data_IF_885286214614
#
_entry.id   IF_885286214614
#
_cell.length_a   1.000
_cell.length_b   1.000
_cell.length_c   1.000
_cell.angle_alpha   90.00
_cell.angle_beta   90.00
_cell.angle_gamma   90.00
#
_symmetry.space_group_name_H-M   'P 1'
#
loop_
_entity.id
_entity.type
_entity.pdbx_description
1 polymer ?
#
# COMPACT_ATOMS: atom_id res chain seq x y z
N UNK A 1 -12.21 -4.61 5.64
CA UNK A 1 -13.17 -4.59 4.27
C UNK A 1 -14.43 -4.50 5.05
N UNK A 2 -15.09 -5.89 5.34
CA UNK A 2 -16.09 -5.89 6.06
C UNK A 2 -16.86 -4.85 7.15
N UNK A 3 -15.98 -4.69 7.99
CA UNK A 3 -16.25 -3.78 9.34
C UNK A 3 -16.14 -2.40 8.31
N UNK A 4 -15.57 -2.03 7.68
CA UNK A 4 -16.12 -0.69 6.82
C UNK A 4 -17.61 -0.48 6.27
N UNK A 5 -17.86 -1.73 5.50
CA UNK A 5 -19.15 -2.00 4.94
C UNK A 5 -20.11 -1.54 6.00
N UNK A 6 -20.12 -2.56 7.11
CA UNK A 6 -20.91 -2.84 8.60
C UNK A 6 -20.84 -0.99 8.74
N UNK A 7 -20.24 -0.60 8.75
CA UNK A 7 -19.97 1.04 9.56
C UNK A 7 -20.74 2.00 8.42
N UNK A 8 -20.58 1.37 7.35
CA UNK A 8 -21.01 2.36 6.17
C UNK A 8 -22.97 2.51 6.01
N UNK A 9 -22.67 1.03 6.12
CA UNK A 9 -24.66 0.62 5.99
C UNK A 9 -25.14 1.08 7.30
N UNK A 10 -24.83 1.01 8.26
CA UNK A 10 -25.12 1.42 9.83
C UNK A 10 -25.56 2.94 10.00
N UNK A 11 -24.39 3.45 9.37
CA UNK A 11 -24.41 5.23 9.47
C UNK A 11 -25.31 5.57 8.31
N UNK A 12 -25.68 4.98 7.18
CA UNK A 12 -26.48 5.51 6.22
C UNK A 12 -27.83 4.65 6.21
N UNK A 13 -28.06 3.68 6.84
CA UNK A 13 -29.60 3.01 7.16
C UNK A 13 -30.26 3.85 8.29
N UNK A 14 -29.86 4.55 8.42
CA UNK A 14 -30.92 5.25 9.92
C UNK A 14 -31.74 6.97 8.94
N UNK A 15 -31.26 6.58 7.19
CA UNK A 15 -31.25 8.08 6.99
C UNK A 15 -31.77 7.06 4.97
N UNK A 16 -32.61 5.86 4.75
CA UNK A 16 -32.92 5.69 3.83
C UNK A 16 -33.90 6.29 3.54
N UNK A 17 -35.21 6.92 4.18
CA UNK A 17 -36.43 7.73 3.62
C UNK A 17 -36.16 9.11 3.25
N UNK A 18 -34.69 9.44 3.21
CA UNK A 18 -34.45 10.55 3.03
C UNK A 18 -33.89 10.70 1.38
N UNK A 19 -34.40 11.96 0.45
CA UNK A 19 -34.16 12.11 0.06
C UNK A 19 -32.74 11.87 -1.09
N UNK A 20 -31.87 10.87 -1.35
CA UNK A 20 -31.30 10.45 -2.19
C UNK A 20 -30.73 10.84 -3.24
N UNK A 21 -31.78 11.65 -4.38
CA UNK A 21 -31.69 11.25 -5.52
C UNK A 21 -31.37 13.26 -5.52
N UNK A 22 -32.55 14.08 -4.88
CA UNK A 22 -32.28 15.24 -4.89
C UNK A 22 -30.91 16.02 -4.39
N UNK A 23 -30.46 15.24 -3.29
CA UNK A 23 -29.56 15.73 -2.38
C UNK A 23 -27.98 15.52 -2.90
N UNK A 24 -27.34 16.75 -3.22
CA UNK A 24 -25.55 16.13 -3.55
C UNK A 24 -25.01 15.72 -2.98
N UNK A 25 -24.26 14.92 -2.53
CA UNK A 25 -23.22 14.57 -1.73
C UNK A 25 -21.62 15.05 -1.72
N UNK A 26 -21.77 16.07 -0.68
CA UNK A 26 -20.54 16.86 -0.27
C UNK A 26 -20.47 18.02 -1.34
N UNK A 27 -19.44 17.67 -1.57
CA UNK A 27 -18.71 18.50 -2.92
C UNK A 27 -18.58 18.12 -4.04
N UNK A 28 -18.87 16.61 -3.94
CA UNK A 28 -19.23 16.10 -5.11
C UNK A 28 -19.71 16.79 -6.27
N UNK A 29 -20.03 16.72 -7.41
CA UNK A 29 -20.84 17.09 -8.27
C UNK A 29 -22.66 15.89 -8.73
N UNK A 30 -22.00 14.71 -8.00
CA UNK A 30 -22.96 13.61 -8.02
C UNK A 30 -24.09 13.80 -6.66
N UNK A 31 -25.18 13.07 -6.95
CA UNK A 31 -26.05 12.81 -5.89
C UNK A 31 -25.39 11.94 -4.79
N UNK A 32 -26.27 11.75 -3.49
CA UNK A 32 -25.74 10.84 -2.49
C UNK A 32 -26.15 9.80 -2.76
N UNK A 33 -27.22 9.11 -4.05
CA UNK A 33 -27.68 8.26 -4.55
C UNK A 33 -26.89 7.74 -6.17
N UNK A 34 -26.11 8.58 -6.30
CA UNK A 34 -25.30 7.87 -7.27
C UNK A 34 -23.56 8.04 -6.81
N UNK A 35 -23.00 8.53 -5.69
CA UNK A 35 -22.25 7.76 -5.40
C UNK A 35 -22.56 6.73 -4.46
N UNK A 36 -23.61 6.20 -3.43
CA UNK A 36 -23.66 5.23 -2.88
C UNK A 36 -23.93 3.92 -3.86
N UNK A 37 -24.57 4.34 -5.23
CA UNK A 37 -24.42 3.41 -6.23
C UNK A 37 -22.50 3.25 -6.68
N UNK A 38 -22.06 4.14 -6.77
CA UNK A 38 -20.66 4.37 -6.82
C UNK A 38 -19.87 3.22 -6.03
N UNK A 39 -20.02 3.10 -5.05
CA UNK A 39 -19.68 2.49 -4.53
C UNK A 39 -19.38 0.74 -4.24
N UNK A 40 -21.22 0.23 -4.86
CA UNK A 40 -21.62 -0.62 -5.34
C UNK A 40 -20.68 -1.19 -6.38
N UNK A 41 -20.62 -0.15 -7.33
CA UNK A 41 -20.02 -0.61 -8.71
C UNK A 41 -18.70 -0.48 -8.29
N UNK A 42 -17.48 0.22 -7.68
CA UNK A 42 -15.83 -0.23 -7.38
C UNK A 42 -15.83 -1.44 -6.47
N UNK A 43 -17.06 -1.89 -5.43
CA UNK A 43 -16.22 -2.80 -4.88
C UNK A 43 -16.24 -4.02 -5.62
N UNK A 44 -17.16 -4.22 -6.59
CA UNK A 44 -17.60 -5.59 -7.47
C UNK A 44 -16.60 -5.32 -8.72
N UNK A 45 -16.38 -4.41 -9.32
CA UNK A 45 -15.06 -4.21 -10.06
C UNK A 45 -13.66 -4.24 -9.37
N UNK A 46 -13.37 -4.19 -8.08
CA UNK A 46 -12.38 -4.62 -7.51
C UNK A 46 -12.16 -5.76 -7.16
N UNK A 47 -13.19 -6.63 -7.07
CA UNK A 47 -13.77 -8.07 -6.59
C UNK A 47 -12.91 -8.90 -8.04
N UNK A 48 -13.65 -8.20 -8.93
CA UNK A 48 -13.69 -8.86 -9.89
C UNK A 48 -12.15 -8.94 -10.90
N UNK A 49 -11.36 -7.80 -10.86
CA UNK A 49 -10.08 -8.01 -11.06
C UNK A 49 -9.30 -8.54 -10.56
N UNK A 50 -9.59 -8.50 -9.08
CA UNK A 50 -8.79 -9.35 -7.79
C UNK A 50 -9.00 -10.72 -8.42
N UNK A 51 -10.17 -11.42 -8.58
CA UNK A 51 -10.52 -13.00 -8.79
C UNK A 51 -10.05 -13.35 -10.21
N UNK A 52 -10.49 -12.40 -11.06
CA UNK A 52 -10.13 -12.77 -12.66
C UNK A 52 -8.78 -12.58 -12.94
N UNK A 53 -7.91 -12.02 -11.72
CA UNK A 53 -6.15 -11.84 -12.14
C UNK A 53 -5.79 -11.02 -13.40
N UNK A 54 -6.71 -9.60 -13.73
CA UNK A 54 -6.64 -9.52 -15.09
C UNK A 54 -5.18 -8.84 -15.24
N UNK A 55 -4.23 -8.52 -15.97
CA UNK A 55 -2.89 -8.06 -16.20
C UNK A 55 -2.69 -7.14 -16.66
N UNK A 56 -3.51 -6.45 -18.11
CA UNK A 56 -3.08 -5.39 -18.61
C UNK A 56 -4.52 -4.71 -19.14
N UNK A 57 -6.03 -5.04 -18.85
CA UNK A 57 -7.03 -4.86 -19.00
C UNK A 57 -8.08 -4.23 -17.88
N UNK A 58 -8.81 -3.18 -17.92
CA UNK A 58 -9.86 -3.02 -17.14
C UNK A 58 -11.30 -4.35 -17.51
N UNK A 59 -11.39 -5.41 -16.24
CA UNK A 59 -12.63 -6.03 -17.08
C UNK A 59 -13.98 -5.00 -16.04
N UNK A 60 -14.91 -4.68 -17.45
CA UNK A 60 -16.15 -3.75 -17.12
C UNK A 60 -17.01 -4.36 -16.35
N UNK A 61 -17.10 -4.43 -15.01
CA UNK A 61 -17.90 -4.84 -14.06
C UNK A 61 -18.80 -3.68 -13.99
N UNK A 62 -20.14 -3.73 -13.96
CA UNK A 62 -21.38 -2.48 -13.72
C UNK A 62 -22.24 -3.29 -13.02
N UNK A 63 -23.05 -3.00 -11.84
CA UNK A 63 -23.94 -3.06 -11.92
C UNK A 63 -25.52 -1.91 -11.82
N UNK A 64 -26.37 -2.06 -12.40
CA UNK A 64 -27.32 -1.57 -12.75
C UNK A 64 -28.45 -1.49 -11.46
N UNK A 65 -28.86 -0.52 -10.99
CA UNK A 65 -30.24 -1.00 -10.02
C UNK A 65 -31.36 0.06 -9.80
N UNK A 66 -31.57 0.67 -11.92
CA UNK A 66 -32.52 1.69 -12.33
C UNK A 66 -33.44 1.19 -12.59
N UNK A 67 -33.73 -0.21 -12.17
CA UNK A 67 -34.75 -1.51 -12.13
C UNK A 67 -34.10 -2.15 -13.87
N UNK A 68 -34.80 -3.11 -14.20
CA UNK A 68 -34.63 -4.00 -15.59
C UNK A 68 -35.68 -3.84 -16.59
N UNK A 69 -35.36 -4.49 -17.70
CA UNK A 69 -36.56 -4.65 -19.10
C UNK A 69 -37.43 -6.06 -18.68
N UNK A 70 -37.03 -6.39 -17.56
CA UNK A 70 -37.86 -7.43 -17.01
C UNK A 70 -39.13 -6.68 -16.42
N UNK A 71 -39.06 -5.81 -16.28
CA UNK A 71 -40.18 -4.96 -15.18
C UNK A 71 -39.83 -4.62 -13.81
N UNK A 72 -38.73 -5.14 -12.99
CA UNK A 72 -38.34 -5.26 -11.37
C UNK A 72 -38.21 -3.26 -12.09
N UNK A 73 -38.31 -3.18 -10.23
CA UNK A 73 -38.64 -1.30 -9.85
C UNK A 73 -37.04 -1.66 -9.56
N UNK A 74 -36.60 0.08 -9.93
CA UNK A 74 -35.68 0.58 -9.61
C UNK A 74 -35.40 0.10 -8.00
N UNK A 75 -34.05 -0.30 -7.73
CA UNK A 75 -33.53 -0.01 -6.15
C UNK A 75 -34.39 1.17 -5.59
N UNK A 76 -34.76 0.93 -4.38
CA UNK A 76 -34.94 2.26 -3.33
C UNK A 76 -33.32 2.06 -2.20
N UNK A 77 -33.17 3.58 -1.62
CA UNK A 77 -31.44 3.21 -1.17
C UNK A 77 -31.62 2.22 -0.20
N UNK A 78 -32.52 1.50 0.69
CA UNK A 78 -32.23 0.22 1.65
C UNK A 78 -31.90 -0.78 0.71
N UNK A 79 -32.34 -1.14 -1.15
CA UNK A 79 -31.54 -1.86 -1.77
C UNK A 79 -30.35 -2.04 -2.39
N UNK A 80 -29.90 -0.10 -2.25
CA UNK A 80 -28.67 0.01 -2.57
C UNK A 80 -27.85 -0.40 -1.01
N UNK A 81 -28.22 -0.42 -0.15
CA UNK A 81 -27.13 -0.78 1.15
C UNK A 81 -26.92 -1.94 1.01
N UNK A 82 -28.15 -2.84 0.53
CA UNK A 82 -27.63 -4.45 0.58
C UNK A 82 -27.08 -4.68 -0.42
N UNK A 83 -27.09 -4.05 -1.39
CA UNK A 83 -26.13 -4.36 -3.38
C UNK A 83 -24.86 -3.67 -2.33
N UNK A 84 -24.73 -2.52 -1.96
CA UNK A 84 -23.02 -2.56 -0.87
C UNK A 84 -22.50 -3.34 -0.10
N UNK A 85 -23.23 -3.71 1.04
CA UNK A 85 -23.36 -4.90 1.50
C UNK A 85 -22.63 -6.75 0.92
N UNK A 86 -23.41 -6.77 -0.26
CA UNK A 86 -23.51 -7.80 -1.01
C UNK A 86 -22.00 -8.05 -1.65
N UNK A 87 -21.58 -6.63 -2.78
CA UNK A 87 -20.51 -6.38 -3.49
C UNK A 87 -19.52 -6.23 -2.43
N UNK A 88 -19.21 -5.67 -1.15
CA UNK A 88 -18.05 -5.71 0.15
C UNK A 88 -17.83 -6.99 0.27
N UNK A 89 -18.53 -7.91 0.69
CA UNK A 89 -18.79 -9.30 0.80
C UNK A 89 -17.65 -9.91 0.09
N UNK A 90 -18.30 -9.80 -0.97
CA UNK A 90 -17.60 -10.42 -2.48
C UNK A 90 -16.42 -10.17 -2.27
N UNK A 91 -15.46 -8.44 -2.28
CA UNK A 91 -14.23 -8.04 -2.56
C UNK A 91 -13.42 -8.86 -1.36
N UNK A 92 -14.43 -8.71 0.01
CA UNK A 92 -13.56 -9.29 1.40
C UNK A 92 -12.79 -10.59 0.80
N UNK A 93 -14.27 -11.51 0.48
CA UNK A 93 -13.78 -12.73 0.22
C UNK A 93 -12.99 -12.89 -1.34
N UNK A 94 -13.09 -12.03 -2.61
CA UNK A 94 -11.86 -12.39 -2.89
C UNK A 94 -10.15 -11.70 -2.67
N UNK A 95 -10.15 -11.04 -1.44
CA UNK A 95 -8.75 -10.57 -0.94
C UNK A 95 -8.59 -11.84 -0.06
N UNK A 96 -9.12 -12.91 0.59
CA UNK A 96 -9.12 -13.53 1.32
C UNK A 96 -8.16 -14.91 0.89
N UNK A 97 -8.82 -14.98 -0.28
CA UNK A 97 -9.09 -15.96 -0.96
C UNK A 97 -7.57 -15.80 -2.62
N UNK A 98 -7.24 -14.95 -2.98
CA UNK A 98 -6.42 -14.58 -3.92
C UNK A 98 -4.76 -14.48 -2.99
N UNK A 99 -4.10 -15.30 -3.71
CA UNK A 99 -2.16 -15.56 -3.12
C UNK A 99 -1.61 -14.18 -3.53
N UNK A 100 -1.14 -13.79 -2.05
CA UNK A 100 -0.16 -12.53 -2.11
C UNK A 100 0.13 -12.20 -2.96
N UNK A 101 1.22 -13.68 -3.88
CA UNK A 101 2.05 -12.79 -5.13
C UNK A 101 1.40 -12.35 -6.46
N UNK A 102 -0.24 -12.79 -6.56
CA UNK A 102 -1.06 -12.07 -7.59
C UNK A 102 -1.57 -10.79 -7.11
N UNK A 103 -0.59 -9.92 -8.75
CA UNK A 103 -1.29 -8.52 -9.24
C UNK A 103 -2.23 -8.37 -9.98
N UNK A 104 -3.06 -7.63 -10.09
CA UNK A 104 -4.29 -7.59 -10.72
C UNK A 104 -4.37 -5.93 -10.92
N UNK A 105 -4.93 -6.01 -12.09
CA UNK A 105 -4.25 -4.08 -12.82
C UNK A 105 -5.65 -3.35 -12.04
N UNK A 106 -5.11 -2.54 -12.49
CA UNK A 106 -5.55 -0.94 -11.92
C UNK A 106 -5.42 0.19 -13.13
N UNK A 107 -6.65 0.89 -13.19
CA UNK A 107 -6.07 1.98 -14.07
C UNK A 107 -5.12 3.41 -13.40
N UNK A 108 -4.70 3.48 -14.61
CA UNK A 108 -2.91 5.00 -13.82
C UNK A 108 -3.99 5.69 -13.13
N UNK A 109 -3.22 6.31 -11.91
CA UNK A 109 -2.02 6.08 -12.23
C UNK A 109 -1.18 5.39 -11.26
N UNK A 110 -2.21 4.01 -10.18
CA UNK A 110 -1.98 3.31 -9.58
C UNK A 110 -1.69 1.32 -10.27
N UNK A 111 -1.80 1.75 -11.35
CA UNK A 111 -1.73 0.13 -12.37
C UNK A 111 -2.26 -0.80 -11.57
N UNK A 112 -1.04 -2.14 -10.97
CA UNK A 112 -0.88 -3.03 -10.48
C UNK A 112 -0.63 -3.47 -8.75
N UNK A 113 -1.91 -3.79 -8.59
CA UNK A 113 -1.97 -4.09 -6.68
C UNK A 113 -2.50 -5.52 -6.51
N UNK A 114 -1.74 -5.84 -5.30
CA UNK A 114 -1.77 -6.70 -4.87
C UNK A 114 -3.42 -6.87 -4.02
N UNK A 115 -3.71 -7.93 -3.35
CA UNK A 115 -5.28 -8.06 -2.84
C UNK A 115 -4.74 -7.21 -1.46
N UNK A 116 -4.27 -6.60 -1.01
CA UNK A 116 -4.07 -5.32 0.26
C UNK A 116 -4.51 -4.54 0.10
N UNK A 117 -3.36 -4.09 -1.72
CA UNK A 117 -4.01 -3.06 -2.11
C UNK A 117 -5.08 -2.45 -2.40
N UNK A 118 -6.38 -3.87 -3.25
CA UNK A 118 -7.53 -3.55 -3.65
C UNK A 118 -8.37 -3.47 -2.32
N UNK A 119 -8.12 -4.57 -1.16
CA UNK A 119 -8.72 -4.40 0.20
C UNK A 119 -8.53 -2.84 0.07
N UNK A 120 -7.62 -2.07 0.60
CA UNK A 120 -7.39 -0.46 0.76
C UNK A 120 -8.03 0.60 -0.33
N UNK A 121 -7.97 0.26 -1.03
CA UNK A 121 -8.80 1.22 -2.31
C UNK A 121 -10.15 1.06 -2.03
N UNK A 122 -10.54 -0.34 -1.89
CA UNK A 122 -12.45 -0.49 -1.11
C UNK A 122 -12.75 -0.24 0.00
N UNK A 123 -12.00 0.29 1.38
CA UNK A 123 -11.82 0.44 2.19
C UNK A 123 -12.12 2.37 2.03
N UNK A 124 -11.30 2.80 1.56
CA UNK A 124 -11.24 4.25 0.55
C UNK A 124 -12.64 4.52 0.39
N UNK A 125 -13.23 3.88 -1.26
CA UNK A 125 -14.54 4.38 -1.82
C UNK A 125 -15.62 4.48 0.12
N UNK A 126 -15.38 3.11 0.09
CA UNK A 126 -16.64 3.55 1.23
C UNK A 126 -16.61 4.39 2.38
N UNK A 127 -15.57 4.42 2.66
CA UNK A 127 -15.31 5.72 3.90
C UNK A 127 -15.53 7.47 3.25
N UNK A 128 -14.86 7.40 1.72
CA UNK A 128 -14.85 8.92 1.68
C UNK A 128 -16.15 9.25 0.85
N UNK A 129 -16.76 8.04 0.26
CA UNK A 129 -18.30 8.51 -0.41
C UNK A 129 -19.59 8.10 1.06
N UNK A 130 -19.23 7.83 1.85
CA UNK A 130 -19.98 7.34 3.14
C UNK A 130 -19.94 9.13 3.26
N UNK A 131 -18.49 9.15 3.76
CA UNK A 131 -18.80 10.97 4.05
C UNK A 131 -19.22 11.75 3.27
N UNK A 132 -19.09 12.02 1.83
CA UNK A 132 -19.95 12.54 1.01
C UNK A 132 -21.15 12.73 1.08
N UNK A 133 -21.69 11.30 1.07
CA UNK A 133 -23.09 11.16 1.31
C UNK A 133 -23.50 11.89 3.05
N UNK A 134 -23.08 11.70 3.91
CA UNK A 134 -23.37 12.24 4.90
C UNK A 134 -23.53 13.88 5.24
N UNK A 135 -22.25 14.28 4.42
CA UNK A 135 -22.16 16.10 4.34
C UNK A 135 -22.86 16.47 3.56
N UNK A 136 -23.92 15.84 2.52
CA UNK A 136 -24.77 16.10 1.87
C UNK A 136 -26.09 16.04 2.69
N UNK A 137 -26.27 15.11 3.25
CA UNK A 137 -27.66 14.85 4.10
C UNK A 137 -27.30 16.02 5.59
N UNK A 138 -26.21 16.47 6.00
CA UNK A 138 -25.95 17.44 6.75
C UNK A 138 -25.76 16.79 8.25
N UNK A 139 -25.75 15.58 8.08
CA UNK A 139 -24.88 14.70 9.06
C UNK A 139 -23.67 14.10 9.50
N UNK A 140 -22.99 14.27 11.00
CA UNK A 140 -22.01 14.11 11.15
C UNK A 140 -21.54 12.56 10.96
N UNK A 141 -19.78 12.57 10.34
CA UNK A 141 -19.79 10.93 10.03
C UNK A 141 -18.27 10.72 10.62
N UNK A 142 -17.92 10.26 11.10
CA UNK A 142 -16.59 9.61 11.63
C UNK A 142 -16.24 8.14 11.51
N UNK A 143 -15.48 7.63 10.84
CA UNK A 143 -15.44 6.45 10.81
C UNK A 143 -14.13 5.62 12.22
N UNK A 144 -14.57 4.57 12.19
CA UNK A 144 -12.89 4.02 13.25
C UNK A 144 -11.75 4.50 12.45
N UNK A 145 -10.87 4.94 13.53
CA UNK A 145 -9.23 5.44 13.49
C UNK A 145 -8.37 4.92 12.56
N UNK A 146 -8.58 3.29 12.47
CA UNK A 146 -7.91 2.39 12.13
C UNK A 146 -7.98 1.84 10.95
N UNK A 147 -9.73 2.43 10.54
CA UNK A 147 -9.92 1.94 8.63
C UNK A 147 -8.55 3.18 7.78
N UNK A 148 -9.58 4.65 8.73
CA UNK A 148 -8.37 5.39 7.74
C UNK A 148 -6.93 5.44 8.27
N UNK A 149 -6.21 4.97 9.24
CA UNK A 149 -5.09 4.72 9.29
C UNK A 149 -4.47 3.96 8.49
N UNK A 150 -5.34 2.55 7.96
CA UNK A 150 -5.06 1.30 7.07
C UNK A 150 -4.97 2.13 5.67
N UNK A 151 -5.87 2.74 5.20
CA UNK A 151 -6.19 3.38 4.38
C UNK A 151 -4.95 4.20 4.18
N UNK A 152 -4.29 5.35 4.75
CA UNK A 152 -3.27 6.08 4.57
C UNK A 152 -2.07 5.85 4.67
N UNK A 153 -1.90 4.40 5.88
CA UNK A 153 -0.85 3.79 5.05
C UNK A 153 -0.54 2.71 3.75
N UNK A 154 -1.32 2.24 3.77
CA UNK A 154 -1.73 1.95 2.79
C UNK A 154 -1.23 2.32 0.87
N UNK A 155 -2.40 3.41 0.69
CA UNK A 155 -2.30 3.70 -0.14
C UNK A 155 -1.67 5.38 -0.52
N UNK A 156 -1.82 6.16 1.12
CA UNK A 156 -1.08 6.89 0.85
C UNK A 156 -0.03 7.55 1.67
N UNK A 157 0.74 6.45 1.39
CA UNK A 157 2.55 6.23 2.71
C UNK A 157 3.34 7.65 2.42
N UNK A 158 2.65 8.08 1.42
CA UNK A 158 3.71 10.01 1.53
C UNK A 158 2.99 10.65 2.10
N UNK A 159 1.71 10.68 2.36
CA UNK A 159 0.96 11.62 3.17
C UNK A 159 1.87 11.35 4.69
N UNK A 160 2.16 12.57 5.04
CA UNK A 160 2.85 12.94 6.56
C UNK A 160 1.31 13.06 7.50
N UNK A 161 1.84 12.57 8.98
CA UNK A 161 0.83 12.06 9.51
C UNK A 161 0.03 13.80 10.27
N UNK A 162 -0.94 13.60 10.23
CA UNK A 162 -1.86 15.10 10.66
C UNK A 162 -2.64 14.60 12.32
N UNK A 163 -3.47 15.61 12.89
CA UNK A 163 -4.06 15.53 14.29
C UNK A 163 -4.92 14.54 14.47
N UNK A 164 -5.49 13.61 13.69
CA UNK A 164 -6.04 12.45 13.53
C UNK A 164 -6.09 11.53 12.02
N UNK A 165 -5.86 10.41 11.92
CA UNK A 165 -6.50 9.63 10.38
C UNK A 165 -7.39 9.91 9.47
N UNK A 166 -8.22 9.93 10.22
CA UNK A 166 -9.07 10.59 9.57
C UNK A 166 -9.59 12.04 8.81
N UNK A 167 -9.00 13.16 9.48
CA UNK A 167 -8.77 14.09 9.44
C UNK A 167 -7.88 15.08 8.26
N UNK A 168 -6.42 13.93 8.27
CA UNK A 168 -5.78 13.53 7.49
C UNK A 168 -6.21 13.15 6.01
N UNK A 169 -7.32 11.85 5.91
CA UNK A 169 -7.65 11.26 5.07
C UNK A 169 -8.62 12.25 4.41
N UNK A 170 -9.18 13.12 5.07
CA UNK A 170 -10.03 14.21 4.24
C UNK A 170 -9.00 15.00 3.56
N UNK A 171 -8.11 15.63 4.36
CA UNK A 171 -7.09 16.24 3.42
C UNK A 171 -6.78 15.98 2.35
N UNK A 172 -5.82 14.73 2.62
CA UNK A 172 -5.11 14.16 1.66
C UNK A 172 -6.10 14.00 -0.23
N UNK A 173 -7.73 13.78 0.31
CA UNK A 173 -8.46 13.18 -1.23
C UNK A 173 -9.43 15.00 -0.90
N UNK A 174 -8.90 16.13 -0.85
CA UNK A 174 -8.81 17.45 -1.16
C UNK A 174 -11.15 17.39 -0.54
N UNK A 175 -11.42 16.88 0.50
CA UNK A 175 -12.55 17.03 1.25
C UNK A 175 -12.55 17.32 2.81
N UNK A 176 -10.98 17.70 2.85
CA UNK A 176 -10.95 18.60 4.12
C UNK A 176 -10.35 19.60 4.11
N UNK A 177 -9.68 20.39 5.30
CA UNK A 177 -8.54 21.06 5.14
C UNK A 177 -7.89 20.91 7.05
N UNK A 178 -6.72 21.43 6.76
CA UNK A 178 -5.45 21.23 7.82
C UNK A 178 -4.70 22.46 8.17
N UNK A 179 -4.78 23.07 8.74
CA UNK A 179 -4.70 24.40 8.86
C UNK A 179 -3.40 24.69 9.06
N UNK A 180 -2.00 24.04 8.67
CA UNK A 180 -0.67 23.83 8.36
C UNK A 180 -0.18 23.17 7.23
N UNK A 181 -1.40 23.15 6.33
CA UNK A 181 -1.16 22.12 4.97
C UNK A 181 -2.09 23.46 4.14
N UNK A 182 -0.98 23.12 3.05
CA UNK A 182 -1.85 23.84 1.13
C UNK A 182 -3.05 22.62 1.27
N UNK A 183 -4.65 23.20 0.51
CA UNK A 183 -5.46 22.82 0.28
C UNK A 183 -4.92 21.44 -0.80
N UNK A 184 -5.33 20.16 -0.93
CA UNK A 184 -5.24 19.12 -1.83
C UNK A 184 -5.74 19.58 -3.17
N UNK A 185 -5.79 19.50 -4.32
CA UNK A 185 -6.42 19.71 -5.67
C UNK A 185 -6.57 18.74 -6.00
N UNK A 186 -5.73 18.06 -6.31
CA UNK A 186 -5.02 16.88 -7.43
C UNK A 186 -4.97 15.38 -6.23
N UNK A 187 -5.55 14.39 -6.27
CA UNK A 187 -5.29 13.48 -5.17
C UNK A 187 -4.90 12.11 -6.47
N UNK A 188 -4.16 10.94 -6.08
CA UNK A 188 -4.05 9.72 -6.60
C UNK A 188 -3.46 8.91 -5.58
N UNK A 189 -3.52 7.65 -5.68
CA UNK A 189 -3.33 6.36 -4.79
C UNK A 189 -1.82 5.96 -5.56
N UNK A 190 -1.03 5.38 -4.55
CA UNK A 190 0.15 5.30 -4.52
C UNK A 190 0.09 3.54 -3.78
N UNK A 191 0.62 2.54 -5.02
CA UNK A 191 1.14 1.58 -4.84
C UNK A 191 2.39 1.36 -3.83
N UNK A 192 2.86 0.15 -3.73
CA UNK A 192 4.24 -0.05 -2.96
C UNK A 192 4.78 -0.78 -4.21
N UNK A 193 6.05 -0.75 -3.96
CA UNK A 193 6.67 -0.98 -5.32
C UNK A 193 7.15 -2.19 -5.14
N UNK A 194 7.37 -2.84 -6.20
CA UNK A 194 7.74 -4.57 -6.27
C UNK A 194 8.72 -4.90 -7.34
N UNK A 195 10.22 -5.60 -6.65
CA UNK A 195 10.52 -5.91 -8.06
C UNK A 195 10.84 -7.50 -7.90
N UNK A 196 10.63 -7.63 -8.75
CA UNK A 196 10.64 -9.45 -9.24
C UNK A 196 12.12 -9.45 -9.27
N UNK A 197 12.94 -11.35 -9.34
CA UNK A 197 14.02 -12.00 -9.30
C UNK A 197 13.60 -12.75 -9.75
N UNK A 198 14.57 -13.87 -10.20
CA UNK A 198 14.35 -15.43 -10.80
C UNK A 198 13.83 -16.09 -9.57
N UNK A 199 14.19 -15.67 -7.77
CA UNK A 199 13.83 -16.68 -6.63
C UNK A 199 13.10 -15.96 -5.81
N UNK A 200 13.02 -14.81 -6.30
CA UNK A 200 12.27 -13.80 -5.37
C UNK A 200 11.80 -12.61 -5.50
N UNK A 201 10.66 -11.93 -5.17
CA UNK A 201 9.67 -10.88 -5.12
C UNK A 201 9.78 -9.79 -3.71
N UNK A 202 10.91 -8.88 -4.16
CA UNK A 202 11.38 -7.55 -3.42
C UNK A 202 9.81 -6.75 -3.24
N UNK A 203 9.06 -6.90 -1.99
CA UNK A 203 8.01 -5.71 -1.59
C UNK A 203 8.08 -4.79 -1.00
N UNK A 204 7.96 -3.99 -1.54
CA UNK A 204 8.08 -2.55 -0.41
C UNK A 204 7.23 -2.62 0.46
N UNK A 205 7.75 -2.08 1.86
CA UNK A 205 7.31 -1.90 3.07
C UNK A 205 6.30 -0.63 3.41
N UNK A 206 5.04 -1.34 3.86
CA UNK A 206 4.12 -0.20 4.10
C UNK A 206 4.53 0.91 5.59
N UNK A 207 4.43 1.83 5.70
CA UNK A 207 4.16 2.67 7.16
C UNK A 207 3.85 1.72 8.21
N UNK A 208 2.32 1.03 8.10
CA UNK A 208 1.94 0.29 9.21
C UNK A 208 2.67 -1.36 9.41
N UNK A 209 3.22 -1.77 8.12
CA UNK A 209 3.90 -3.02 7.84
C UNK A 209 5.54 -3.20 8.61
N UNK A 210 6.02 -1.77 8.80
CA UNK A 210 7.42 -1.09 8.97
C UNK A 210 6.64 -1.04 10.62
N UNK A 211 5.71 -0.44 11.20
CA UNK A 211 5.52 -0.31 12.77
C UNK A 211 5.33 -1.88 13.12
N UNK A 212 4.73 -3.07 12.49
CA UNK A 212 4.72 -4.18 12.77
C UNK A 212 5.80 -5.12 13.19
N UNK A 213 7.13 -4.83 12.04
CA UNK A 213 7.97 -5.31 11.74
C UNK A 213 9.41 -4.83 13.09
N UNK A 214 8.84 -3.46 13.69
CA UNK A 214 9.99 -2.62 14.04
C UNK A 214 9.93 -3.39 15.63
N UNK A 215 8.59 -3.74 15.81
CA UNK A 215 8.16 -4.29 17.31
C UNK A 215 8.53 -6.20 17.41
N UNK A 216 9.58 -6.49 16.34
CA UNK A 216 9.24 -7.56 15.85
C UNK A 216 8.21 -8.65 15.81
N UNK A 217 6.84 -7.88 15.22
CA UNK A 217 5.64 -8.64 14.82
C UNK A 217 6.18 -9.02 13.13
N UNK A 218 4.84 -9.62 12.71
CA UNK A 218 5.09 -10.47 11.54
C UNK A 218 5.36 -9.10 10.05
N UNK A 219 4.47 -8.66 10.51
CA UNK A 219 4.35 -7.42 9.75
C UNK A 219 3.38 -7.44 8.42
N UNK A 220 2.58 -8.76 8.75
CA UNK A 220 1.51 -9.89 7.22
C UNK A 220 2.59 -10.17 6.77
N UNK A 221 3.92 -11.11 6.69
CA UNK A 221 4.60 -11.78 6.36
C UNK A 221 4.34 -13.24 6.63
N UNK A 222 5.04 -14.05 5.55
CA UNK A 222 4.54 -15.58 7.08
C UNK A 222 6.53 -15.71 6.29
N UNK A 223 7.31 -15.94 7.50
CA UNK A 223 8.28 -15.79 7.54
C UNK A 223 8.98 -17.47 7.51
N UNK A 224 10.16 -17.68 7.26
CA UNK A 224 10.96 -18.62 7.18
C UNK A 224 11.92 -18.50 8.52
N UNK A 225 11.39 -19.55 9.33
CA UNK A 225 12.13 -19.42 10.81
C UNK A 225 10.38 -18.58 11.94
N UNK A 226 11.83 -18.32 12.94
CA UNK A 226 10.78 -17.37 14.22
C UNK A 226 10.66 -16.01 13.85
N UNK A 227 10.57 -15.28 12.75
CA UNK A 227 10.09 -13.65 12.39
C UNK A 227 10.93 -13.19 11.82
N UNK A 228 11.56 -11.77 12.10
CA UNK A 228 11.83 -10.75 11.07
C UNK A 228 13.10 -11.13 12.32
N UNK A 229 14.53 -10.91 11.56
CA UNK A 229 15.75 -10.81 12.09
C UNK A 229 15.93 -9.52 12.40
N UNK A 230 17.02 -8.97 13.22
CA UNK A 230 17.72 -7.54 14.24
C UNK A 230 17.77 -6.55 13.13
N UNK A 231 18.51 -6.98 12.50
CA UNK A 231 18.67 -5.88 11.31
C UNK A 231 17.58 -5.80 10.24
N UNK A 232 16.50 -6.39 10.28
CA UNK A 232 14.81 -6.32 9.76
C UNK A 232 14.54 -5.73 10.55
N UNK A 233 13.76 -5.35 11.84
CA UNK A 233 13.72 -4.94 12.75
C UNK A 233 14.01 -2.82 12.80
N UNK A 234 15.52 -3.13 12.56
CA UNK A 234 16.07 -1.90 12.76
C UNK A 234 15.56 -0.82 11.45
N UNK A 235 15.97 -1.73 10.23
CA UNK A 235 15.47 -1.08 8.96
C UNK A 235 14.07 -0.45 9.04
N UNK A 236 13.25 -1.41 9.76
CA UNK A 236 11.48 -1.01 10.21
C UNK A 236 11.70 0.14 10.83
N UNK A 237 12.32 -0.07 12.00
CA UNK A 237 12.44 1.57 13.04
C UNK A 237 12.85 2.56 12.19
N UNK A 238 13.61 2.60 10.92
CA UNK A 238 14.15 3.64 9.97
C UNK A 238 13.13 4.23 9.72
N UNK A 239 12.16 3.11 8.68
CA UNK A 239 10.73 3.39 7.82
C UNK A 239 10.07 4.26 8.83
N UNK A 240 9.85 3.61 9.94
CA UNK A 240 8.46 4.05 10.74
C UNK A 240 8.86 6.02 11.12
N UNK A 241 9.97 5.98 11.57
CA UNK A 241 11.08 7.02 11.49
C UNK A 241 10.40 7.93 10.73
N UNK A 242 10.68 7.67 9.43
CA UNK A 242 10.72 8.32 8.10
C UNK A 242 9.16 9.24 7.97
N UNK A 243 8.41 7.99 8.48
CA UNK A 243 6.91 8.32 8.19
C UNK A 243 6.60 9.49 8.76
N UNK A 244 6.72 9.04 10.03
CA UNK A 244 6.46 10.43 11.27
C UNK A 244 7.15 11.57 11.14
N UNK A 245 8.29 11.97 10.70
CA UNK A 245 8.90 12.96 9.78
C UNK A 245 8.33 13.83 8.81
N UNK A 246 7.26 12.62 8.06
CA UNK A 246 6.93 13.06 6.77
C UNK A 246 7.95 13.15 5.89
N UNK A 247 8.71 12.29 5.83
CA UNK A 247 10.09 11.87 5.08
C UNK A 247 10.08 10.65 4.08
N UNK A 248 9.24 9.99 4.42
CA UNK A 248 8.99 8.44 4.01
C UNK A 248 8.65 8.51 2.52
N UNK A 249 9.77 7.36 1.50
CA UNK A 249 9.64 7.59 0.48
C UNK A 249 9.48 5.66 -0.07
N UNK A 250 8.31 5.54 -0.55
CA UNK A 250 8.05 4.58 -0.70
C UNK A 250 9.38 2.96 -1.29
N UNK A 251 9.74 3.73 -2.40
CA UNK A 251 10.87 3.50 -3.74
C UNK A 251 11.81 3.53 -2.54
N UNK A 252 12.56 4.41 -2.03
CA UNK A 252 13.46 4.57 -1.18
C UNK A 252 13.73 4.20 0.36
N UNK A 253 12.36 3.42 0.73
CA UNK A 253 12.34 2.31 2.05
C UNK A 253 13.08 0.93 1.99
N UNK A 254 12.25 0.56 2.79
CA UNK A 254 12.79 -1.22 2.93
C UNK A 254 11.87 -2.18 2.31
N UNK A 255 12.59 -3.26 1.62
CA UNK A 255 11.57 -4.28 0.53
C UNK A 255 11.54 -5.24 1.69
N UNK A 256 10.82 -6.36 1.67
CA UNK A 256 11.00 -7.87 2.83
C UNK A 256 10.96 -8.40 1.02
N UNK A 257 11.95 -9.65 1.61
CA UNK A 257 12.43 -10.42 0.72
C UNK A 257 11.66 -11.81 0.81
N UNK A 258 10.68 -11.62 -0.76
CA UNK A 258 9.44 -13.07 -0.26
C UNK A 258 9.69 -14.24 -1.63
N UNK A 259 10.21 -15.13 -0.69
CA UNK A 259 10.55 -16.29 -1.89
C UNK A 259 9.13 -16.80 -2.82
N UNK A 260 9.44 -17.12 -3.80
CA UNK A 260 8.75 -17.34 -5.14
C UNK A 260 8.05 -18.91 -4.99
N UNK A 261 8.50 -19.56 -4.25
CA UNK A 261 8.47 -20.98 -4.11
C UNK A 261 7.44 -21.30 -3.34
N UNK A 262 7.42 -20.76 -2.45
CA UNK A 262 6.19 -20.81 -1.09
C UNK A 262 5.76 -19.83 -0.37
N UNK A 263 5.84 -18.36 -0.98
CA UNK A 263 5.66 -16.83 -0.45
C UNK A 263 6.11 -17.18 0.70
N UNK A 264 7.12 -17.30 1.21
CA UNK A 264 7.67 -16.93 2.81
C UNK A 264 8.73 -16.38 2.59
N UNK A 265 8.85 -14.99 3.62
CA UNK A 265 9.53 -14.04 3.66
C UNK A 265 10.90 -14.67 4.46
N UNK A 266 12.08 -14.43 3.99
CA UNK A 266 13.29 -14.86 4.19
C UNK A 266 14.12 -13.54 4.45
N UNK A 267 13.88 -12.44 4.68
CA UNK A 267 14.86 -11.41 4.92
C UNK A 267 14.54 -10.11 4.72
N UNK A 268 14.90 -9.09 4.92
CA UNK A 268 14.51 -7.82 4.18
C UNK A 268 16.12 -6.92 3.84
N UNK A 269 15.80 -5.95 3.15
CA UNK A 269 16.94 -4.98 2.15
C UNK A 269 16.39 -3.91 1.70
N UNK A 270 17.22 -2.75 1.87
CA UNK A 270 16.17 -1.70 1.66
C UNK A 270 17.21 -0.60 1.35
N UNK A 271 17.36 0.64 1.16
CA UNK A 271 17.62 1.79 1.56
C UNK A 271 17.60 2.71 2.53
N UNK A 272 18.60 3.39 3.18
CA UNK A 272 18.58 4.69 4.02
C UNK A 272 18.03 5.80 4.01
N UNK A 273 17.56 6.10 2.77
CA UNK A 273 16.65 6.78 2.34
C UNK A 273 17.02 7.29 0.77
N UNK A 274 16.19 8.37 -0.26
CA UNK A 274 16.44 8.64 -1.28
C UNK A 274 17.82 9.17 -1.76
N UNK A 275 18.41 9.37 -2.66
CA UNK A 275 19.57 9.89 -3.47
C UNK A 275 20.10 10.94 -2.15
N UNK A 276 21.09 11.46 -1.93
CA UNK A 276 21.65 12.56 -1.74
C UNK A 276 22.31 13.38 -2.12
N UNK A 277 22.85 14.65 -2.46
CA UNK A 277 22.83 15.84 -3.26
C UNK A 277 24.21 15.33 -4.18
N UNK A 278 25.07 14.15 -3.93
CA UNK A 278 25.87 13.70 -4.28
C UNK A 278 25.15 12.33 -5.19
N UNK A 279 24.30 12.00 -5.36
CA UNK A 279 23.40 11.30 -6.10
C UNK A 279 23.62 9.52 -5.57
N UNK A 280 24.10 9.62 -4.22
CA UNK A 280 24.15 8.43 -3.72
C UNK A 280 23.39 8.04 -2.72
N UNK A 281 22.95 6.01 -2.69
CA UNK A 281 22.00 5.84 -1.90
C UNK A 281 22.87 4.72 -1.30
N UNK A 282 22.44 4.49 0.00
CA UNK A 282 23.22 3.77 0.79
C UNK A 282 22.07 2.59 0.78
N UNK A 283 22.79 1.13 0.77
CA UNK A 283 21.48 -0.30 1.24
C UNK A 283 22.11 -0.62 2.13
N UNK A 284 21.64 -1.15 2.85
CA UNK A 284 21.42 -2.28 3.63
C UNK A 284 20.20 -3.71 3.82
N UNK A 285 20.86 -4.49 4.62
CA UNK A 285 19.87 -5.90 4.68
C UNK A 285 20.16 -6.68 5.42
N UNK A 286 19.66 -7.84 5.40
CA UNK A 286 19.53 -8.47 6.42
C UNK A 286 18.76 -9.91 6.13
N UNK A 287 19.26 -10.96 6.86
CA UNK A 287 18.79 -12.65 6.53
C UNK A 287 17.86 -13.13 7.47
N UNK A 288 16.96 -14.24 7.39
CA UNK A 288 16.82 -14.81 8.45
C UNK A 288 17.56 -15.98 8.44
N UNK A 289 18.61 -16.77 9.57
CA UNK A 289 19.37 -17.79 9.59
C UNK A 289 19.04 -18.63 8.63
N UNK A 290 17.64 -19.35 8.69
CA UNK A 290 17.25 -20.33 7.71
C UNK A 290 17.57 -20.57 6.48
N UNK A 291 17.24 -18.41 5.95
CA UNK A 291 18.03 -18.48 4.33
C UNK A 291 19.22 -18.20 4.59
N UNK A 292 20.02 -18.06 5.25
CA UNK A 292 21.25 -17.75 4.98
C UNK A 292 22.21 -18.86 3.66
N UNK A 293 23.39 -18.63 3.30
CA UNK A 293 24.12 -19.34 2.38
C UNK A 293 23.59 -20.14 0.90
N UNK A 294 22.13 -19.08 0.77
CA UNK A 294 21.35 -19.90 -0.28
C UNK A 294 21.59 -18.50 -1.77
N UNK A 295 22.83 -17.88 -1.68
CA UNK A 295 22.78 -16.75 -2.37
C UNK A 295 21.49 -15.82 -2.44
N UNK A 296 20.76 -15.79 -1.54
CA UNK A 296 19.23 -15.32 -1.80
C UNK A 296 19.56 -13.31 -1.80
N UNK A 297 20.73 -13.00 -0.63
CA UNK A 297 21.17 -11.80 -0.66
C UNK A 297 21.72 -10.69 -1.55
N UNK A 298 22.52 -11.77 -2.08
CA UNK A 298 23.77 -11.52 -3.52
C UNK A 298 22.29 -11.04 -4.29
N UNK A 299 21.61 -12.28 -4.66
CA UNK A 299 20.49 -11.60 -5.93
C UNK A 299 19.63 -10.93 -5.66
N UNK A 300 19.00 -9.86 -4.62
CA UNK A 300 18.31 -9.32 -4.26
C UNK A 300 19.27 -7.78 -4.00
N UNK A 301 20.15 -7.47 -3.94
CA UNK A 301 20.67 -6.57 -4.13
C UNK A 301 21.49 -6.33 -5.56
N UNK A 302 21.84 -7.24 -6.29
CA UNK A 302 21.96 -6.81 -7.85
C UNK A 302 20.65 -6.47 -8.45
N UNK A 303 19.53 -7.02 -7.88
CA UNK A 303 18.09 -6.52 -8.49
C UNK A 303 17.94 -4.81 -8.10
N UNK A 304 18.03 -4.81 -6.90
CA UNK A 304 17.78 -3.68 -6.14
C UNK A 304 19.19 -2.40 -6.49
N UNK A 305 20.16 -3.10 -6.71
CA UNK A 305 20.92 -1.77 -7.19
C UNK A 305 20.84 -1.72 -8.26
N UNK A 306 20.95 -2.69 -9.45
CA UNK A 306 20.18 -2.16 -10.66
C UNK A 306 19.28 -1.83 -10.66
N UNK A 307 18.04 -1.36 -10.02
CA UNK A 307 17.32 -0.79 -9.85
C UNK A 307 17.50 1.09 -9.62
N UNK A 308 17.99 1.16 -8.43
CA UNK A 308 18.19 2.68 -8.59
C UNK A 308 19.42 2.96 -9.00
N UNK A 309 20.20 2.17 -9.57
CA UNK A 309 21.07 2.88 -10.63
C UNK A 309 20.20 3.26 -11.77
N UNK A 310 19.59 3.03 -12.37
CA UNK A 310 18.05 3.05 -13.38
C UNK A 310 17.53 4.34 -12.66
N UNK A 311 17.26 5.18 -11.45
CA UNK A 311 16.53 6.18 -11.34
C UNK A 311 17.19 7.37 -11.51
N UNK A 312 16.30 8.65 -12.12
CA UNK A 312 17.03 9.86 -11.94
C UNK A 312 17.62 10.17 -10.98
N UNK A 313 18.85 10.89 -11.14
CA UNK A 313 19.87 11.53 -9.67
C UNK A 313 20.59 10.33 -9.41
N UNK A 314 20.35 8.88 -9.64
CA UNK A 314 21.85 8.01 -8.56
C UNK A 314 22.90 7.89 -9.72
N UNK A 315 23.73 7.72 -9.11
CA UNK A 315 25.01 7.55 -9.80
C UNK A 315 25.67 6.26 -9.00
N UNK A 316 25.29 6.42 -7.47
CA UNK A 316 26.47 5.07 -7.13
C UNK A 316 25.09 4.85 -6.42
N UNK A 317 25.26 3.42 -5.99
CA UNK A 317 25.24 2.94 -4.89
C UNK A 317 25.79 2.39 -3.72
N UNK A 318 26.62 2.20 -2.22
CA UNK A 318 27.01 2.22 -1.36
C UNK A 318 26.21 1.15 -0.57
N UNK A 319 27.57 0.36 0.30
CA UNK A 319 26.98 -0.42 1.10
C UNK A 319 28.27 -0.21 2.28
N UNK A 320 27.82 -0.07 3.51
CA UNK A 320 28.90 -0.22 4.54
C UNK A 320 28.31 -1.77 5.31
N UNK A 321 30.37 -2.32 5.19
CA UNK A 321 30.02 -3.31 6.07
C UNK A 321 30.95 -3.41 6.85
N UNK A 322 30.93 -4.17 8.54
CA UNK A 322 31.84 -4.37 9.50
C UNK A 322 32.76 -4.86 8.84
N UNK A 323 34.32 -4.53 9.09
CA UNK A 323 35.50 -5.80 8.81
C UNK A 323 35.47 -7.07 9.39
N UNK A 324 34.35 -7.32 10.19
CA UNK A 324 34.71 -8.83 10.86
C UNK A 324 33.37 -9.58 10.17
N UNK A 325 32.48 -8.50 9.38
CA UNK A 325 31.17 -9.47 8.68
C UNK A 325 31.66 -10.06 7.41
N UNK A 326 32.94 -10.37 6.90
CA UNK A 326 33.23 -11.91 6.25
C UNK A 326 32.39 -11.76 5.20
N UNK A 327 30.96 -12.72 5.62
CA UNK A 327 29.53 -12.89 4.97
C UNK A 327 29.17 -11.80 4.02
N UNK A 328 29.07 -11.13 4.78
CA UNK A 328 28.37 -9.71 4.33
C UNK A 328 29.23 -8.67 2.96
N UNK A 329 30.94 -8.86 3.07
CA UNK A 329 31.72 -8.61 2.67
C UNK A 329 31.49 -9.51 0.90
N UNK A 330 31.50 -10.90 1.33
CA UNK A 330 30.94 -11.44 -0.17
C UNK A 330 29.85 -11.67 -0.66
N UNK A 331 28.92 -10.91 -0.32
CA UNK A 331 27.32 -10.52 -0.76
C UNK A 331 27.70 -9.62 -1.38
N UNK A 332 28.06 -8.08 -1.05
CA UNK A 332 28.29 -6.89 -2.00
C UNK A 332 29.34 -7.06 -3.11
N UNK A 333 30.80 -7.77 -2.60
CA UNK A 333 31.56 -8.25 -3.83
C UNK A 333 30.97 -9.47 -5.32
N UNK A 334 30.33 -10.04 -4.69
CA UNK A 334 29.64 -10.82 -5.39
C UNK A 334 28.80 -10.41 -6.13
N UNK A 335 27.71 -8.85 -5.70
CA UNK A 335 26.90 -8.21 -6.43
C UNK A 335 27.95 -7.76 -7.49
N UNK A 336 28.80 -7.00 -7.30
CA UNK A 336 29.46 -6.54 -8.59
C UNK A 336 29.93 -5.20 -7.30
N UNK A 337 29.88 -4.76 -6.15
CA UNK A 337 30.63 -3.66 -5.47
C UNK A 337 32.20 -3.73 -5.47
N UNK A 338 32.77 -2.42 -5.28
CA UNK A 338 33.95 -2.67 -5.38
C UNK A 338 34.15 -2.26 -4.21
N UNK A 339 34.91 -2.17 -3.16
CA UNK A 339 35.59 -1.11 -2.09
C UNK A 339 36.26 -0.32 -2.30
N UNK A 340 35.68 0.80 -1.92
CA UNK A 340 36.28 2.28 -1.62
C UNK A 340 37.80 1.69 -1.30
N UNK A 341 38.58 3.40 -1.85
CA UNK A 341 40.14 3.41 -0.76
C UNK A 341 40.27 3.76 0.52
N UNK A 342 40.77 3.20 1.19
CA UNK A 342 40.77 3.13 2.56
C UNK A 342 40.99 2.23 3.64
N UNK A 343 41.70 2.12 4.70
CA UNK A 343 41.56 0.88 5.58
C UNK A 343 40.60 1.61 6.95
N UNK A 344 39.71 2.21 6.58
CA UNK A 344 39.13 2.91 7.67
C UNK A 344 37.93 1.82 7.99
N UNK A 345 37.53 1.22 8.68
CA UNK A 345 36.17 0.50 9.39
C UNK A 345 35.13 1.48 9.94
N UNK A 346 33.85 1.16 9.25
CA UNK A 346 33.97 -0.12 8.65
C UNK A 346 33.65 0.10 6.94
N UNK A 347 34.24 -0.81 6.32
CA UNK A 347 34.74 -0.76 5.11
C UNK A 347 32.99 0.02 4.29
N UNK A 348 33.22 0.54 3.07
CA UNK A 348 32.44 1.01 2.45
C UNK A 348 32.24 0.00 0.78
N UNK A 349 31.35 0.03 0.13
CA UNK A 349 31.90 -0.74 -1.16
C UNK A 349 30.88 -0.13 -1.77
N UNK A 350 30.98 0.22 -3.09
CA UNK A 350 30.54 1.00 -4.08
C UNK A 350 29.94 0.22 -5.62
N UNK A 351 28.68 0.61 -5.86
CA UNK A 351 28.82 0.18 -7.27
C UNK A 351 27.95 1.50 -8.20
N UNK A 352 28.67 1.70 -9.15
CA UNK A 352 28.28 2.78 -10.08
C UNK A 352 27.97 2.34 -11.04
N UNK A 353 26.39 3.50 -11.44
CA UNK A 353 25.98 3.28 -13.00
C UNK A 353 27.14 3.48 -14.31
#
# INVERSE_FOLDING_TARGET
>A
MEEAVADCVATLGAFVDRDWEGVRAGRLEWSCREAAVHIANDLIAYAGRLAGRARDARIPFTITLDGTDDGSAPADNTGVLETIKATGALLAAAVRTTPRAVRAFHPYPFRHANREGFAAMGVAEVLLHTHDITEGLGVPYEPPAELASFVLTRIFPRVRPGPTPWRTLLWATGRGDLPDREPVTEWHWSNNPVLGTERLTLEGVTPAAAAALSVGADGGFDWLGPGPADGTREGAGIAVKQYEDGVFHPEWAMYVLVRREDDRAVGAMGFHGPPDGDGRVEVGYDLVEDARGRGYATEALRALAAWALRQDGVRTVTAVVDRENVPSQNVVTRAGFTRASGDDAPYVYELRG
#
